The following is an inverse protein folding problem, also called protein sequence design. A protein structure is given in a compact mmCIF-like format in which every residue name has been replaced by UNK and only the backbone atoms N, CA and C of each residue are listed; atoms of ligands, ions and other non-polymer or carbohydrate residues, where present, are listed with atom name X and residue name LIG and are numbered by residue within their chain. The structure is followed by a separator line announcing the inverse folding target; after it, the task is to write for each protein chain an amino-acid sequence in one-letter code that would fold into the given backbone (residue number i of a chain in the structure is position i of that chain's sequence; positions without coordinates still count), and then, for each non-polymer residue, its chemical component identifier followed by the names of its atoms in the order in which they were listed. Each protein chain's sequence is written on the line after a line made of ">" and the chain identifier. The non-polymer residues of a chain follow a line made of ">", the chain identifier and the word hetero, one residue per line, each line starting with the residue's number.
data_IF_835196766161
#
_entry.id   IF_835196766161
#
_cell.length_a   1.000
_cell.length_b   1.000
_cell.length_c   1.000
_cell.angle_alpha   90.00
_cell.angle_beta   90.00
_cell.angle_gamma   90.00
#
_symmetry.space_group_name_H-M   'P 1'
#
loop_
_entity.id
_entity.type
_entity.pdbx_description
1 polymer ?
#
# COMPACT_ATOMS: atom_id res chain seq x y z
N UNK A 1 56.61 7.22 52.02
CA UNK A 1 56.51 6.37 50.88
C UNK A 1 54.91 6.04 50.56
N UNK A 2 54.39 7.01 49.88
CA UNK A 2 53.11 6.39 48.94
C UNK A 2 52.77 5.77 47.56
N UNK A 3 52.60 4.57 47.10
CA UNK A 3 52.29 4.02 46.33
C UNK A 3 51.20 4.47 44.89
N UNK A 4 51.59 5.26 44.56
CA UNK A 4 50.41 5.51 43.43
C UNK A 4 49.70 4.78 42.59
N UNK A 5 48.00 4.37 43.18
CA UNK A 5 47.49 2.99 42.47
C UNK A 5 46.69 3.83 41.09
N UNK A 6 47.35 2.63 39.95
CA UNK A 6 47.20 3.15 38.35
C UNK A 6 45.67 2.88 38.21
N UNK A 7 44.72 3.39 38.58
CA UNK A 7 43.28 3.07 37.57
C UNK A 7 43.53 3.07 36.34
N UNK A 8 43.04 1.33 36.45
CA UNK A 8 42.59 0.82 34.95
C UNK A 8 41.70 1.18 33.93
N UNK A 9 42.02 1.95 33.21
CA UNK A 9 40.73 2.15 32.07
C UNK A 9 39.89 1.25 31.68
N UNK A 10 38.71 0.75 32.16
CA UNK A 10 38.22 -0.18 31.67
C UNK A 10 37.39 0.63 30.05
N UNK A 11 38.15 -0.40 29.17
CA UNK A 11 37.93 -0.36 27.64
C UNK A 11 36.16 -0.10 27.62
N UNK A 12 35.15 0.15 26.86
CA UNK A 12 33.65 -0.11 26.74
C UNK A 12 33.73 -1.19 26.48
N UNK A 13 32.54 -2.19 26.52
CA UNK A 13 32.27 -3.63 25.99
C UNK A 13 31.87 -3.28 24.82
N UNK A 14 32.59 -3.48 23.47
CA UNK A 14 32.09 -3.65 22.16
C UNK A 14 30.77 -4.78 22.44
N UNK A 15 29.49 -4.35 22.03
CA UNK A 15 28.87 -5.12 21.85
C UNK A 15 28.88 -6.37 20.79
N UNK A 16 28.65 -7.31 21.43
CA UNK A 16 28.62 -8.41 20.29
C UNK A 16 28.11 -8.47 19.15
N UNK A 17 26.87 -7.44 18.93
CA UNK A 17 26.18 -7.66 17.68
C UNK A 17 26.93 -6.80 16.63
N UNK A 18 27.10 -5.35 17.48
CA UNK A 18 28.23 -4.89 16.60
C UNK A 18 29.61 -5.32 15.84
N UNK A 19 30.25 -6.36 16.42
CA UNK A 19 31.13 -7.28 15.49
C UNK A 19 30.72 -8.39 14.80
N UNK A 20 29.16 -8.82 15.29
CA UNK A 20 28.47 -9.59 14.41
C UNK A 20 27.93 -8.98 12.99
N UNK A 21 27.77 -7.96 13.25
CA UNK A 21 26.82 -6.51 12.03
C UNK A 21 27.99 -6.25 11.12
N UNK A 22 29.90 -6.13 11.70
CA UNK A 22 30.71 -5.95 10.67
C UNK A 22 31.21 -7.12 9.83
N UNK A 23 31.06 -7.97 10.76
CA UNK A 23 31.83 -9.24 10.29
C UNK A 23 31.21 -10.08 8.62
N UNK A 24 30.29 -9.61 9.11
CA UNK A 24 28.82 -9.79 7.57
C UNK A 24 28.39 -8.94 7.38
N UNK A 25 29.06 -7.68 7.53
CA UNK A 25 28.14 -6.28 6.36
C UNK A 25 27.87 -6.65 5.39
N UNK A 26 29.11 -6.89 5.04
CA UNK A 26 29.14 -7.15 3.12
C UNK A 26 27.88 -8.10 2.42
N UNK A 27 27.47 -8.88 3.26
CA UNK A 27 26.48 -9.86 2.49
C UNK A 27 25.12 -9.15 2.94
N UNK A 28 24.90 -8.88 4.23
CA UNK A 28 23.54 -8.04 4.81
C UNK A 28 23.86 -6.83 3.75
N UNK A 29 24.78 -6.10 3.86
CA UNK A 29 24.52 -4.49 2.51
C UNK A 29 24.30 -5.43 1.09
N UNK A 30 24.69 -6.37 0.45
CA UNK A 30 24.24 -7.03 -0.52
C UNK A 30 22.99 -7.41 -0.45
N UNK A 31 22.54 -8.24 -0.04
CA UNK A 31 20.74 -8.36 -0.02
C UNK A 31 20.07 -7.18 0.10
N UNK A 32 20.54 -5.97 1.08
CA UNK A 32 19.52 -5.05 1.46
C UNK A 32 19.40 -4.14 0.33
N UNK A 33 20.75 -3.98 -0.85
CA UNK A 33 21.00 -3.58 -1.74
C UNK A 33 19.98 -4.12 -3.10
N UNK A 34 20.16 -5.23 -2.75
CA UNK A 34 19.10 -6.37 -4.22
C UNK A 34 17.65 -6.07 -3.90
N UNK A 35 17.47 -6.39 -2.10
CA UNK A 35 16.03 -5.83 -2.37
C UNK A 35 15.59 -3.96 -2.32
N UNK A 36 16.81 -3.31 -2.08
CA UNK A 36 15.98 -2.20 -2.64
C UNK A 36 16.21 -1.75 -4.08
N UNK A 37 17.02 -2.46 -5.04
CA UNK A 37 16.82 -2.42 -6.43
C UNK A 37 15.77 -3.09 -7.63
N UNK A 38 14.94 -4.11 -6.77
CA UNK A 38 14.05 -5.14 -7.40
C UNK A 38 12.99 -5.19 -6.45
N UNK A 39 12.72 -5.00 -5.49
CA UNK A 39 11.75 -4.31 -4.46
C UNK A 39 11.02 -3.08 -3.85
N UNK A 40 11.88 -2.37 -3.80
CA UNK A 40 11.31 -1.35 -3.73
C UNK A 40 11.17 -0.24 -4.82
N UNK A 41 11.84 -0.20 -6.18
CA UNK A 41 11.12 0.54 -7.33
C UNK A 41 9.88 -0.43 -7.60
N UNK A 42 9.66 -1.64 -6.95
CA UNK A 42 7.93 -2.57 -7.43
C UNK A 42 6.74 -1.72 -6.18
N UNK A 43 7.16 -1.27 -5.30
CA UNK A 43 7.08 -0.64 -4.00
C UNK A 43 6.69 0.71 -4.05
N UNK A 44 7.24 1.17 -4.82
CA UNK A 44 7.66 2.52 -5.14
C UNK A 44 7.23 3.36 -6.59
N UNK A 45 6.89 2.23 -7.55
CA UNK A 45 5.64 2.64 -8.59
C UNK A 45 4.58 3.26 -7.82
N UNK A 46 3.85 4.73 -8.39
CA UNK A 46 3.27 5.30 -7.67
C UNK A 46 2.01 4.84 -7.17
N UNK A 47 1.80 4.83 -5.71
CA UNK A 47 1.01 3.73 -5.57
C UNK A 47 -0.60 4.41 -5.58
N UNK A 48 -1.37 3.31 -6.26
CA UNK A 48 -3.07 4.04 -6.28
C UNK A 48 -3.39 4.83 -4.85
N UNK A 49 -3.07 3.84 -3.78
CA UNK A 49 -2.82 5.17 -2.70
C UNK A 49 -2.37 6.43 -2.90
N UNK A 50 -1.18 6.65 -3.09
CA UNK A 50 -0.73 7.90 -3.53
C UNK A 50 -1.30 9.02 -4.24
N UNK A 51 -1.99 8.05 -4.83
CA UNK A 51 -2.98 9.22 -5.80
C UNK A 51 -4.15 9.46 -5.26
N UNK A 52 -4.57 9.39 -4.12
CA UNK A 52 -5.44 9.51 -3.10
C UNK A 52 -5.69 11.67 -2.87
N UNK A 53 -6.50 11.85 -2.72
CA UNK A 53 -6.41 13.38 -3.06
C UNK A 53 -6.55 13.41 -1.56
N UNK A 54 -5.70 13.99 -0.93
CA UNK A 54 -5.39 14.56 0.48
C UNK A 54 -6.23 15.57 1.07
N UNK A 55 -7.57 15.86 0.43
CA UNK A 55 -8.65 16.40 0.70
C UNK A 55 -9.69 16.02 1.90
N UNK A 56 -9.37 14.84 1.86
CA UNK A 56 -10.42 13.75 2.29
C UNK A 56 -10.68 14.46 3.84
N UNK A 57 -11.92 13.75 4.52
CA UNK A 57 -12.21 14.64 5.61
C UNK A 57 -12.05 12.71 6.92
N UNK A 58 -11.80 13.20 8.17
CA UNK A 58 -11.36 11.84 8.86
C UNK A 58 -12.53 11.10 8.65
N UNK A 59 -13.89 11.17 8.11
CA UNK A 59 -14.59 10.11 7.92
C UNK A 59 -14.78 9.73 6.37
N UNK A 60 -14.51 10.48 5.80
CA UNK A 60 -14.13 9.71 4.43
C UNK A 60 -12.93 9.09 4.25
N UNK A 61 -11.71 9.43 4.88
CA UNK A 61 -10.66 8.60 5.10
C UNK A 61 -11.00 7.34 6.31
N UNK A 62 -11.55 7.28 6.54
CA UNK A 62 -11.91 5.81 7.43
C UNK A 62 -13.05 4.92 6.29
N UNK A 63 -13.44 5.45 5.55
CA UNK A 63 -14.33 4.64 4.46
C UNK A 63 -13.33 4.35 3.44
N UNK A 64 -12.55 5.08 3.35
CA UNK A 64 -11.46 4.48 2.08
C UNK A 64 -10.72 3.53 3.19
N UNK A 65 -10.09 3.56 4.26
CA UNK A 65 -9.29 2.53 4.74
C UNK A 65 -10.62 1.44 5.10
N UNK A 66 -11.38 1.34 5.42
CA UNK A 66 -12.45 0.30 5.26
C UNK A 66 -12.61 -0.64 3.79
N UNK A 67 -12.31 0.53 2.44
CA UNK A 67 -12.54 -0.16 1.69
C UNK A 67 -11.24 -0.72 0.72
N UNK A 68 -10.12 -0.35 1.52
CA UNK A 68 -8.49 -0.39 1.54
C UNK A 68 -8.21 -1.77 1.95
N UNK A 69 -8.79 -2.00 3.03
CA UNK A 69 -9.05 -3.63 4.26
C UNK A 69 -9.95 -4.17 3.22
N UNK A 70 -10.56 -3.96 2.55
CA UNK A 70 -11.90 -5.13 2.00
C UNK A 70 -11.08 -6.04 1.29
N UNK A 71 -11.08 -7.51 1.92
CA UNK A 71 -10.44 -8.98 1.43
C UNK A 71 -11.19 -10.08 1.09
N UNK A 72 -11.36 -10.98 0.33
CA UNK A 72 -12.23 -11.67 0.28
C UNK A 72 -12.41 -12.78 1.57
N UNK A 73 -13.49 -12.99 0.78
CA UNK A 73 -14.17 -14.24 2.59
C UNK A 73 -12.91 -14.72 3.17
N UNK A 74 -11.57 -15.79 2.53
CA UNK A 74 -11.17 -16.32 3.34
C UNK A 74 -9.76 -15.63 3.85
N UNK A 75 -9.76 -14.27 3.55
CA UNK A 75 -8.78 -13.43 4.60
C UNK A 75 -7.06 -13.66 3.82
N UNK A 76 -6.65 -14.55 2.56
CA UNK A 76 -5.72 -15.04 1.80
C UNK A 76 -5.58 -14.45 0.90
N UNK A 77 -5.98 -13.37 0.30
CA UNK A 77 -6.24 -13.61 -0.51
C UNK A 77 -5.49 -12.20 -1.43
N UNK A 78 -6.11 -11.35 -2.35
CA UNK A 78 -6.29 -10.00 -3.23
C UNK A 78 -7.07 -9.05 -2.30
N UNK A 79 -6.29 -8.33 -1.82
CA UNK A 79 -7.30 -6.74 -1.70
C UNK A 79 -7.73 -6.24 -3.03
N UNK A 80 -9.08 -5.69 -2.42
CA UNK A 80 -9.65 -4.71 -3.43
C UNK A 80 -8.74 -3.67 -4.24
N UNK A 81 -7.94 -3.09 -3.68
CA UNK A 81 -6.97 -2.24 -4.01
C UNK A 81 -5.85 -2.72 -4.84
N UNK A 82 -5.16 -4.19 -4.49
CA UNK A 82 -4.42 -4.60 -5.41
C UNK A 82 -5.03 -5.49 -6.61
N UNK A 83 -6.16 -6.04 -6.86
CA UNK A 83 -7.17 -6.25 -7.91
C UNK A 83 -7.05 -5.16 -8.45
N UNK A 84 -7.38 -3.75 -8.13
CA UNK A 84 -7.29 -2.72 -9.17
C UNK A 84 -6.30 -2.27 -9.70
N UNK A 85 -5.35 -2.62 -8.43
CA UNK A 85 -3.65 -2.06 -9.00
C UNK A 85 -3.03 -3.29 -10.36
N UNK A 86 -3.09 -4.25 -10.38
CA UNK A 86 -2.88 -5.15 -11.06
C UNK A 86 -3.56 -4.93 -12.13
N UNK A 87 -4.89 -4.54 -12.38
CA UNK A 87 -5.66 -4.46 -13.40
C UNK A 87 -4.95 -3.20 -14.17
N UNK A 88 -4.40 -2.27 -13.56
CA UNK A 88 -3.88 -0.69 -14.20
C UNK A 88 -2.24 -1.47 -14.61
N UNK A 89 -2.38 -2.16 -13.62
CA UNK A 89 -0.42 -2.71 -14.15
C UNK A 89 -0.41 -3.65 -14.93
N UNK A 90 -1.49 -4.82 -15.86
CA UNK A 90 -1.46 -5.18 -17.00
C UNK A 90 -1.98 -4.70 -17.94
N UNK A 91 -2.64 -3.19 -17.60
CA UNK A 91 -2.66 -2.79 -18.89
C UNK A 91 -1.58 -1.45 -19.44
N UNK A 92 -0.69 -1.42 -18.49
CA UNK A 92 0.41 -0.51 -18.47
C UNK A 92 1.74 -1.15 -18.11
N UNK A 93 2.22 -2.33 -18.64
CA UNK A 93 3.03 -3.11 -17.71
C UNK A 93 4.55 -2.59 -18.17
N UNK A 94 4.56 -1.09 -18.68
CA UNK A 94 6.14 -0.84 -19.29
C UNK A 94 6.00 0.82 -18.56
N UNK A 95 4.85 1.30 -17.92
CA UNK A 95 4.70 2.30 -18.24
C UNK A 95 4.53 3.05 -16.38
N UNK A 96 5.12 3.81 -15.94
CA UNK A 96 4.85 4.63 -14.72
C UNK A 96 3.32 5.06 -14.99
N UNK A 97 2.52 4.72 -14.71
CA UNK A 97 1.36 5.60 -15.35
C UNK A 97 1.05 6.22 -14.22
N UNK A 98 0.96 6.09 -12.56
CA UNK A 98 0.64 7.23 -11.96
C UNK A 98 1.85 8.50 -12.05
N UNK A 99 2.34 8.34 -12.45
CA UNK A 99 3.59 9.64 -12.53
C UNK A 99 2.86 10.37 -13.81
N UNK A 100 2.29 10.34 -14.86
CA UNK A 100 2.29 10.75 -15.82
C UNK A 100 1.34 11.63 -15.90
N UNK A 101 1.76 12.67 -16.19
CA UNK A 101 0.67 14.38 -16.06
C UNK A 101 -0.41 14.21 -16.99
N UNK A 102 -0.81 12.92 -17.93
CA UNK A 102 -2.05 12.76 -18.20
C UNK A 102 -2.86 11.98 -17.16
N UNK A 103 -2.58 11.24 -16.57
CA UNK A 103 -3.15 10.47 -15.44
C UNK A 103 -3.72 11.80 -14.58
N UNK A 104 -5.15 11.01 -14.27
CA UNK A 104 -6.05 11.51 -13.08
C UNK A 104 -6.78 10.37 -12.39
N UNK A 105 -6.21 10.97 -11.02
CA UNK A 105 -7.45 9.90 -10.13
C UNK A 105 -7.82 10.76 -9.43
N UNK A 106 -9.64 10.65 -9.64
CA UNK A 106 -10.26 10.79 -8.81
C UNK A 106 -11.51 10.20 -7.64
N UNK A 107 -11.44 10.41 -6.75
CA UNK A 107 -12.34 9.45 -5.42
C UNK A 107 -13.27 10.64 -4.90
N UNK A 108 -14.27 10.26 -5.26
CA UNK A 108 -15.50 10.71 -4.11
C UNK A 108 -16.47 10.11 -3.55
N UNK A 109 -16.48 10.47 -2.32
CA UNK A 109 -17.43 9.81 -1.60
C UNK A 109 -18.44 10.37 -0.96
N UNK A 110 -19.21 9.41 -0.75
CA UNK A 110 -20.87 10.58 -0.72
C UNK A 110 -21.51 9.48 0.63
N UNK A 111 -22.06 9.92 1.55
CA UNK A 111 -22.65 9.15 2.57
C UNK A 111 -24.37 9.28 2.22
N UNK A 112 -24.69 8.06 1.84
CA UNK A 112 -26.27 7.76 0.92
C UNK A 112 -27.08 7.62 2.67
N UNK A 113 -26.93 6.78 3.22
CA UNK A 113 -27.83 6.60 4.43
C UNK A 113 -27.49 5.76 5.82
N UNK A 114 -27.45 6.34 6.76
CA UNK A 114 -26.94 5.29 8.00
C UNK A 114 -26.20 5.04 8.52
N UNK A 115 -25.03 5.33 8.20
CA UNK A 115 -23.38 4.86 7.50
C UNK A 115 -23.26 3.80 6.41
N UNK A 116 -23.97 3.72 5.79
CA UNK A 116 -23.57 3.23 4.41
C UNK A 116 -23.21 4.83 2.99
N UNK A 117 -21.74 4.08 2.77
CA UNK A 117 -21.17 5.25 2.11
C UNK A 117 -21.40 5.07 0.04
N UNK A 118 -21.36 5.57 -0.94
CA UNK A 118 -20.91 5.19 -2.23
C UNK A 118 -19.47 6.08 -2.52
N UNK A 119 -18.80 4.99 -2.57
CA UNK A 119 -17.22 5.54 -3.16
C UNK A 119 -17.50 5.47 -4.94
N UNK A 120 -17.03 6.28 -5.43
CA UNK A 120 -17.18 6.58 -7.18
C UNK A 120 -15.34 7.26 -7.09
N UNK A 121 -14.90 5.84 -7.69
CA UNK A 121 -13.14 5.56 -8.10
C UNK A 121 -13.30 6.10 -9.55
N UNK A 122 -12.55 7.31 -9.92
CA UNK A 122 -12.47 7.47 -11.70
C UNK A 122 -10.91 7.59 -11.72
N UNK A 123 -10.22 6.11 -12.79
CA UNK A 123 -8.69 6.36 -13.15
C UNK A 123 -8.90 6.95 -15.02
N UNK A 124 -8.51 7.89 -15.13
CA UNK A 124 -8.41 8.69 -16.40
C UNK A 124 -7.04 8.83 -16.86
N UNK A 125 -7.26 8.26 -18.15
CA UNK A 125 -5.36 8.11 -18.54
C UNK A 125 -5.68 8.44 -19.74
N UNK A 126 -4.58 8.41 -20.62
CA UNK A 126 -3.88 8.59 -22.09
C UNK A 126 -4.88 7.55 -22.82
N UNK A 127 -4.84 6.55 -22.40
CA UNK A 127 -5.52 4.81 -23.51
C UNK A 127 -6.33 4.15 -22.95
N UNK A 128 -7.05 4.37 -21.87
CA UNK A 128 -8.19 3.24 -20.91
C UNK A 128 -8.19 4.09 -19.96
N UNK A 129 -10.26 4.35 -19.38
CA UNK A 129 -10.18 5.22 -18.62
C UNK A 129 -11.06 3.88 -17.77
N UNK A 130 -10.77 3.72 -15.93
CA UNK A 130 -11.68 3.04 -15.51
C UNK A 130 -12.25 3.57 -14.35
N UNK A 131 -13.48 3.39 -14.31
CA UNK A 131 -14.61 3.66 -13.39
C UNK A 131 -15.46 2.48 -12.62
N UNK A 132 -15.03 2.84 -10.86
CA UNK A 132 -15.39 1.88 -10.33
C UNK A 132 -16.46 2.85 -8.83
N UNK A 133 -17.34 1.96 -8.51
CA UNK A 133 -18.11 2.51 -7.57
C UNK A 133 -19.11 1.30 -6.89
N UNK A 134 -18.64 1.81 -6.21
CA UNK A 134 -19.11 1.18 -4.79
C UNK A 134 -19.62 1.25 -3.57
N UNK A 135 -20.62 0.42 -3.02
CA UNK A 135 -21.38 0.82 -1.92
C UNK A 135 -20.71 0.15 -0.46
N UNK A 136 -20.34 0.90 0.85
CA UNK A 136 -19.83 0.36 1.41
C UNK A 136 -20.51 0.60 2.93
N UNK A 137 -21.20 -0.07 3.65
CA UNK A 137 -21.72 -0.20 4.79
C UNK A 137 -20.73 -0.40 5.81
N UNK A 138 -20.47 0.80 6.62
CA UNK A 138 -18.97 0.81 7.21
C UNK A 138 -19.58 0.25 9.43
N UNK A 139 -20.80 -0.18 9.03
CA UNK A 139 -21.30 -1.29 10.37
C UNK A 139 -20.77 -2.73 9.91
N UNK A 140 -21.03 -3.12 8.87
CA UNK A 140 -20.27 -4.53 8.55
C UNK A 140 -19.38 -4.74 8.55
N UNK A 141 -18.83 -3.73 7.15
CA UNK A 141 -17.82 -3.73 6.86
C UNK A 141 -17.54 -4.25 5.25
N UNK A 142 -19.12 -4.26 4.93
CA UNK A 142 -19.39 -5.00 3.32
C UNK A 142 -19.77 -4.02 2.51
N UNK A 143 -19.21 -4.79 1.15
CA UNK A 143 -18.52 -3.84 0.28
C UNK A 143 -19.45 -4.39 -1.37
N UNK A 144 -20.03 -3.61 -1.80
CA UNK A 144 -21.05 -3.84 -2.90
C UNK A 144 -20.49 -3.10 -4.17
N UNK A 145 -20.17 -3.95 -5.13
CA UNK A 145 -20.38 -3.02 -6.37
C UNK A 145 -21.67 -2.77 -7.21
N UNK A 146 -21.62 -0.92 -7.52
CA UNK A 146 -22.72 -0.49 -8.11
C UNK A 146 -22.83 -0.65 -9.70
N UNK A 147 -21.33 -0.53 -10.19
CA UNK A 147 -21.63 -1.03 -11.79
C UNK A 147 -20.87 -2.29 -12.29
N UNK A 148 -20.66 -2.58 -13.31
CA UNK A 148 -20.21 -4.13 -13.97
C UNK A 148 -18.93 -4.21 -13.22
N UNK A 149 -18.24 -2.98 -13.48
CA UNK A 149 -16.66 -3.30 -13.41
C UNK A 149 -16.21 -3.40 -12.26
N UNK A 150 -17.15 -3.11 -11.20
CA UNK A 150 -16.90 -3.25 -9.53
C UNK A 150 -17.44 -4.52 -8.85
N UNK A 151 -18.45 -4.98 -9.77
CA UNK A 151 -18.93 -6.13 -9.50
C UNK A 151 -17.69 -7.31 -9.65
N UNK A 152 -17.17 -6.97 -11.06
CA UNK A 152 -16.03 -7.52 -11.32
C UNK A 152 -14.62 -7.91 -10.62
N UNK A 153 -14.45 -6.60 -9.93
CA UNK A 153 -13.28 -6.52 -9.13
C UNK A 153 -13.69 -7.10 -8.10
N UNK A 154 -14.76 -6.78 -7.22
CA UNK A 154 -15.32 -8.19 -6.00
C UNK A 154 -15.32 -9.19 -5.72
N UNK A 155 -15.58 -9.79 -7.58
CA UNK A 155 -15.76 -10.89 -7.61
C UNK A 155 -14.28 -11.77 -7.55
N UNK A 156 -13.81 -11.09 -8.02
CA UNK A 156 -11.75 -11.00 -8.38
C UNK A 156 -11.38 -11.29 -6.80
N UNK A 157 -11.64 -10.29 -5.92
CA UNK A 157 -11.22 -10.54 -4.55
C UNK A 157 -12.04 -11.49 -4.06
N UNK A 158 -13.22 -12.22 -4.24
CA UNK A 158 -14.06 -13.16 -3.48
C UNK A 158 -13.26 -14.44 -3.96
N UNK A 159 -13.45 -14.68 -4.99
CA UNK A 159 -13.59 -16.02 -5.89
C UNK A 159 -12.38 -16.35 -5.99
N UNK A 160 -11.28 -15.57 -6.60
CA UNK A 160 -10.21 -15.79 -7.59
C UNK A 160 -8.72 -15.95 -6.76
N UNK A 161 -8.42 -16.21 -5.22
CA UNK A 161 -7.73 -16.53 -4.45
C UNK A 161 -6.96 -17.91 -4.97
#
# INVERSE_FOLDING_TARGET
>A
MVKKSKKKEEKPKESQFKKFLIKRAPIYLATIAIVIIFIVPELTKGDLQSSFPETLTDEEKLVVETLMEYNGPNDEGYSLIDAISNEISEEYPNEKIYENKKTKVNVVISNVENENYQVAFDFESHKKDFHYNWNIDMKTGDVNGNNEESKYIIDLVDFYD
#
